data_IF_437346604943
#
_entry.id   IF_437346604943
#
_cell.length_a   1.000
_cell.length_b   1.000
_cell.length_c   1.000
_cell.angle_alpha   90.00
_cell.angle_beta   90.00
_cell.angle_gamma   90.00
#
_symmetry.space_group_name_H-M   'P 1'
#
loop_
_entity.id
_entity.type
_entity.pdbx_description
1 polymer ?
#
# COMPACT_ATOMS: atom_id res chain seq x y z
N UNK A 1 -25.76 -3.09 -9.05
CA UNK A 1 -26.71 -3.40 -7.55
C UNK A 1 -26.66 -1.84 -6.62
N UNK A 2 -27.99 -1.25 -6.57
CA UNK A 2 -27.78 -0.16 -5.73
C UNK A 2 -27.87 -0.84 -4.19
N UNK A 3 -26.95 -0.40 -3.55
CA UNK A 3 -26.57 -0.68 -1.70
C UNK A 3 -28.02 -1.11 -1.18
N UNK A 4 -28.22 -1.41 -0.52
CA UNK A 4 -29.75 -1.63 0.38
C UNK A 4 -29.24 -0.87 1.63
N UNK A 5 -27.72 -0.32 2.01
CA UNK A 5 -27.22 -0.02 3.25
C UNK A 5 -27.43 2.27 3.41
N UNK A 6 -28.01 2.56 4.00
CA UNK A 6 -27.99 4.07 4.03
C UNK A 6 -26.49 4.81 3.71
N UNK A 7 -26.60 6.43 3.02
CA UNK A 7 -25.22 6.54 3.03
C UNK A 7 -24.44 7.04 3.74
N UNK A 8 -25.00 7.27 4.98
CA UNK A 8 -24.27 7.54 6.37
C UNK A 8 -23.43 6.22 6.53
N UNK A 9 -23.73 4.85 6.25
CA UNK A 9 -22.80 3.90 6.86
C UNK A 9 -22.13 3.65 5.20
N UNK A 10 -22.36 3.73 4.37
CA UNK A 10 -21.57 3.36 3.06
C UNK A 10 -20.50 4.32 3.20
N UNK A 11 -20.61 5.40 3.06
CA UNK A 11 -19.52 6.68 3.64
C UNK A 11 -18.19 5.93 4.35
N UNK A 12 -19.14 5.59 5.88
CA UNK A 12 -18.26 4.89 6.73
C UNK A 12 -17.40 4.32 6.66
N UNK A 13 -17.62 2.89 5.71
CA UNK A 13 -17.52 1.81 5.39
C UNK A 13 -16.30 2.34 4.05
N UNK A 14 -16.38 3.45 3.31
CA UNK A 14 -15.91 4.03 2.47
C UNK A 14 -14.35 4.01 2.50
N UNK A 15 -13.83 4.71 4.19
CA UNK A 15 -12.32 4.81 4.89
C UNK A 15 -11.83 3.47 5.40
N UNK A 16 -12.88 2.16 5.64
CA UNK A 16 -12.49 0.99 5.99
C UNK A 16 -11.99 0.53 5.21
N UNK A 17 -11.11 -0.83 5.25
CA UNK A 17 -10.16 -1.63 4.67
C UNK A 17 -10.46 -2.16 3.93
N UNK A 18 -10.52 -2.45 2.68
CA UNK A 18 -11.19 -3.53 1.91
C UNK A 18 -10.23 -5.38 1.62
N UNK A 19 -11.41 -6.08 2.43
CA UNK A 19 -10.58 -7.32 1.77
C UNK A 19 -11.00 -7.96 0.74
N UNK A 20 -9.92 -8.82 0.06
CA UNK A 20 -10.26 -9.54 -1.11
C UNK A 20 -9.85 -10.82 -1.05
N UNK A 21 -9.96 -11.50 -2.03
CA UNK A 21 -9.67 -12.65 -1.75
C UNK A 21 -8.21 -13.09 -2.59
N UNK A 22 -7.83 -12.03 -3.66
CA UNK A 22 -7.28 -12.42 -4.65
C UNK A 22 -6.00 -11.03 -5.29
N UNK A 23 -5.10 -11.19 -5.35
CA UNK A 23 -4.05 -10.10 -5.42
C UNK A 23 -4.24 -8.91 -6.12
N UNK A 24 -4.72 -9.78 -7.43
CA UNK A 24 -4.93 -8.75 -8.63
C UNK A 24 -6.20 -7.97 -8.26
N UNK A 25 -7.48 -8.38 -7.63
CA UNK A 25 -8.63 -7.48 -7.02
C UNK A 25 -8.21 -6.25 -6.47
N UNK A 26 -6.97 -6.63 -4.78
CA UNK A 26 -6.61 -5.46 -4.14
C UNK A 26 -6.16 -4.51 -5.11
N UNK A 27 -5.08 -4.79 -5.90
CA UNK A 27 -4.43 -3.86 -6.82
C UNK A 27 -5.16 -3.23 -7.90
N UNK A 28 -5.63 -4.17 -8.28
CA UNK A 28 -7.29 -3.02 -9.25
C UNK A 28 -7.79 -2.27 -8.28
N UNK A 29 -8.16 -2.24 -7.10
CA UNK A 29 -8.91 -1.43 -5.98
C UNK A 29 -8.13 -0.43 -5.75
N UNK A 30 -7.38 -0.47 -5.53
CA UNK A 30 -6.46 0.27 -4.75
C UNK A 30 -5.58 1.08 -5.52
N UNK A 31 -5.54 0.63 -6.97
CA UNK A 31 -5.35 1.74 -8.04
C UNK A 31 -6.63 2.55 -8.39
N UNK A 32 -7.67 2.31 -8.62
CA UNK A 32 -8.53 2.61 -8.85
C UNK A 32 -9.62 3.59 -8.11
N UNK A 33 -9.42 3.08 -6.32
CA UNK A 33 -8.86 4.12 -5.02
C UNK A 33 -8.32 5.32 -5.27
N UNK A 34 -7.22 5.13 -5.47
CA UNK A 34 -6.54 6.12 -5.58
C UNK A 34 -7.08 7.27 -6.67
N UNK A 35 -7.45 6.58 -8.04
CA UNK A 35 -7.44 7.81 -8.94
C UNK A 35 -8.69 8.11 -8.77
N UNK A 36 -9.90 7.50 -8.06
CA UNK A 36 -11.01 8.40 -7.79
C UNK A 36 -10.63 9.38 -6.10
N UNK A 37 -9.54 8.95 -5.46
CA UNK A 37 -9.56 10.37 -4.35
C UNK A 37 -8.60 11.24 -5.30
N UNK A 38 -7.53 10.82 -5.76
CA UNK A 38 -6.73 12.11 -6.23
C UNK A 38 -6.69 12.59 -7.77
N UNK A 39 -6.94 13.78 -8.27
CA UNK A 39 -6.56 14.31 -9.60
C UNK A 39 -5.45 13.61 -10.34
N UNK A 40 -5.63 13.32 -11.42
CA UNK A 40 -4.62 12.58 -12.40
C UNK A 40 -3.34 13.35 -12.35
N UNK A 41 -2.93 14.84 -12.44
CA UNK A 41 -2.13 15.61 -12.37
C UNK A 41 -1.00 15.51 -11.12
N UNK A 42 -2.15 14.88 -10.09
CA UNK A 42 -1.52 14.18 -8.43
C UNK A 42 -0.62 13.28 -8.28
N UNK A 43 -1.12 11.80 -9.77
CA UNK A 43 -0.62 10.86 -9.42
C UNK A 43 0.94 10.67 -10.28
N UNK A 44 1.57 10.20 -8.85
CA UNK A 44 3.00 10.12 -9.68
C UNK A 44 3.33 8.81 -10.07
N UNK A 45 3.55 8.07 -11.20
CA UNK A 45 3.90 7.64 -11.72
C UNK A 45 5.71 6.62 -11.59
N UNK A 46 5.76 6.00 -11.04
CA UNK A 46 6.88 5.68 -10.77
C UNK A 46 7.94 4.11 -10.95
N UNK A 47 8.70 4.26 -12.00
CA UNK A 47 8.88 3.05 -12.45
C UNK A 47 9.87 2.05 -11.52
N UNK A 48 8.87 0.47 -11.08
CA UNK A 48 9.31 0.41 -9.73
C UNK A 48 9.49 -1.77 -9.91
N UNK A 49 10.38 -1.73 -10.32
CA UNK A 49 10.42 -3.40 -10.99
C UNK A 49 9.81 -3.13 -12.26
N UNK A 50 9.38 -4.23 -12.46
CA UNK A 50 8.76 -4.83 -13.26
C UNK A 50 7.06 -4.52 -13.64
N UNK A 51 6.56 -3.71 -12.49
CA UNK A 51 5.29 -2.81 -12.84
C UNK A 51 5.49 -1.60 -12.05
N UNK A 52 4.90 -0.75 -12.71
CA UNK A 52 4.65 0.70 -11.90
C UNK A 52 3.99 0.84 -10.70
N UNK A 53 4.74 1.78 -10.00
CA UNK A 53 4.00 2.24 -8.75
C UNK A 53 2.78 3.62 -8.83
N UNK A 54 1.90 3.45 -8.67
CA UNK A 54 1.24 5.15 -8.62
C UNK A 54 1.06 5.23 -7.12
N UNK A 55 1.47 6.45 -6.73
CA UNK A 55 1.35 6.97 -5.83
C UNK A 55 1.04 8.33 -5.73
N UNK A 56 0.64 8.80 -4.58
CA UNK A 56 -0.28 10.70 -4.56
C UNK A 56 0.60 10.91 -3.08
N UNK A 57 0.96 12.06 -2.66
CA UNK A 57 0.93 12.84 -1.18
C UNK A 57 -0.31 12.67 -1.21
N UNK A 58 -0.19 12.19 0.30
CA UNK A 58 -1.67 11.85 1.07
C UNK A 58 -2.21 10.10 1.00
N UNK A 59 -1.68 9.58 0.28
CA UNK A 59 -1.88 8.57 -0.19
C UNK A 59 -1.66 6.96 1.03
N UNK A 60 -2.57 6.84 1.17
CA UNK A 60 -2.29 5.13 2.04
C UNK A 60 -1.10 3.97 1.37
N UNK A 61 -0.29 3.91 2.38
CA UNK A 61 0.61 2.80 1.56
C UNK A 61 1.18 2.10 3.14
N UNK A 62 1.73 0.99 2.39
CA UNK A 62 2.03 -0.32 4.00
C UNK A 62 3.15 -0.95 3.29
N UNK A 63 4.24 -1.43 3.93
CA UNK A 63 5.41 -1.82 4.01
C UNK A 63 5.02 -3.27 3.28
N UNK A 64 6.19 -3.74 1.96
CA UNK A 64 6.16 -5.02 1.71
C UNK A 64 7.29 -5.68 2.38
N UNK A 65 8.11 -5.20 3.26
CA UNK A 65 9.11 -5.89 3.94
C UNK A 65 9.91 -5.30 5.26
N UNK A 66 10.19 -5.82 6.10
CA UNK A 66 10.65 -5.33 7.08
C UNK A 66 12.20 -4.03 6.77
N UNK A 67 11.97 -3.25 7.22
CA UNK A 67 12.72 -2.28 7.01
C UNK A 67 13.71 -1.85 8.31
N UNK A 68 12.96 -1.69 9.53
CA UNK A 68 13.40 -1.67 10.74
C UNK A 68 12.03 -1.85 11.95
N UNK A 69 13.09 -3.45 12.43
CA UNK A 69 11.66 -4.05 13.36
C UNK A 69 11.94 -3.47 14.79
N UNK A 70 12.77 -2.97 15.10
CA UNK A 70 12.82 -2.85 16.24
C UNK A 70 12.53 -1.30 16.58
N UNK A 71 12.07 -0.52 15.54
CA UNK A 71 11.67 0.84 15.26
C UNK A 71 10.26 0.43 14.85
N UNK A 72 9.15 -0.36 14.54
CA UNK A 72 8.32 -0.49 13.89
C UNK A 72 8.17 -0.58 12.51
N UNK A 73 8.99 -0.40 11.93
CA UNK A 73 9.03 -0.30 10.41
C UNK A 73 9.03 -1.93 10.07
N UNK A 74 7.69 -2.55 10.24
CA UNK A 74 7.48 -4.19 10.09
C UNK A 74 6.85 -4.19 8.63
N UNK A 75 7.13 -5.25 7.65
CA UNK A 75 6.20 -5.65 6.92
C UNK A 75 4.63 -5.49 7.59
N UNK A 76 4.00 -5.26 6.59
CA UNK A 76 2.76 -4.80 6.99
C UNK A 76 2.35 -3.34 7.82
N UNK A 77 3.45 -3.03 8.25
CA UNK A 77 3.20 -1.52 8.73
C UNK A 77 2.64 -0.61 7.46
N UNK A 78 1.38 0.32 8.48
CA UNK A 78 0.97 1.11 7.35
C UNK A 78 1.23 2.45 8.02
N UNK A 79 1.18 2.96 6.41
CA UNK A 79 1.63 5.14 6.76
C UNK A 79 0.80 5.52 5.55
N UNK A 80 1.12 6.83 5.82
CA UNK A 80 0.67 8.06 4.66
C UNK A 80 1.80 8.63 3.81
N UNK A 81 1.98 8.85 2.52
CA UNK A 81 2.89 9.75 1.96
C UNK A 81 2.87 10.83 2.17
N UNK A 82 4.25 11.53 2.69
CA UNK A 82 3.96 13.15 3.29
C UNK A 82 4.51 13.66 2.33
N UNK A 83 5.79 13.15 1.42
CA UNK A 83 6.17 13.76 0.40
C UNK A 83 7.26 12.90 -0.68
N UNK A 84 7.36 13.14 -1.95
CA UNK A 84 8.02 12.84 -2.83
C UNK A 84 9.98 13.38 -2.85
N UNK A 85 10.77 12.94 -3.23
CA UNK A 85 12.31 13.36 -3.26
C UNK A 85 12.31 13.18 -4.66
N UNK A 86 13.07 13.99 -4.85
CA UNK A 86 13.37 13.85 -6.63
C UNK A 86 15.16 13.98 -6.65
N UNK A 87 15.65 13.19 -7.40
CA UNK A 87 17.04 13.77 -7.75
C UNK A 87 17.00 14.70 -8.46
N UNK A 88 18.62 15.64 -8.22
CA UNK A 88 18.37 17.03 -8.59
C UNK A 88 17.90 17.36 -10.70
N UNK A 89 16.85 18.13 -10.78
CA UNK A 89 16.75 18.64 -11.70
C UNK A 89 15.51 17.59 -12.67
N UNK A 90 15.24 16.29 -11.97
CA UNK A 90 14.75 15.31 -13.05
C UNK A 90 13.29 14.42 -12.10
N UNK A 91 12.02 15.36 -12.85
CA UNK A 91 11.04 14.81 -11.80
C UNK A 91 10.54 13.42 -12.61
N UNK A 92 10.98 12.74 -13.00
CA UNK A 92 10.98 11.51 -13.39
C UNK A 92 11.75 10.81 -12.91
N UNK A 93 12.74 10.80 -12.11
CA UNK A 93 13.96 10.49 -11.23
C UNK A 93 13.68 10.60 -9.58
N UNK A 94 12.68 9.01 -9.10
CA UNK A 94 12.54 9.57 -7.42
C UNK A 94 13.39 9.05 -6.52
N UNK A 95 14.29 10.08 -5.73
CA UNK A 95 14.88 9.23 -5.03
C UNK A 95 14.54 8.69 -3.95
N UNK A 96 13.83 9.06 -2.96
CA UNK A 96 13.19 8.62 -2.09
C UNK A 96 11.53 9.18 -1.83
N UNK A 97 10.78 8.05 -0.76
CA UNK A 97 9.53 8.71 -0.91
C UNK A 97 9.50 8.67 0.64
N UNK A 98 8.94 9.71 1.48
CA UNK A 98 8.62 9.49 2.45
C UNK A 98 7.51 9.75 3.16
N UNK A 99 7.67 8.32 3.89
CA UNK A 99 5.86 8.01 4.78
C UNK A 99 6.65 8.54 6.63
N UNK A 100 4.71 8.83 6.48
CA UNK A 100 4.68 8.54 8.29
C UNK A 100 3.83 7.36 8.66
N UNK A 101 4.82 6.56 9.64
CA UNK A 101 3.99 5.44 9.81
C UNK A 101 3.26 5.26 10.65
N UNK A 102 2.64 4.48 11.23
CA UNK A 102 1.54 4.36 12.53
C UNK A 102 2.55 4.01 13.55
N UNK A 103 3.64 2.95 13.44
CA UNK A 103 4.68 2.18 14.59
C UNK A 103 5.87 2.46 14.52
N UNK A 104 5.80 3.82 13.93
CA UNK A 104 7.03 4.29 13.91
C UNK A 104 7.97 5.18 15.30
N UNK A 105 8.62 4.12 15.77
CA UNK A 105 8.78 4.89 17.33
C UNK A 105 10.62 5.55 17.29
N UNK A 106 11.42 5.33 15.89
CA UNK A 106 12.58 5.59 15.61
C UNK A 106 12.84 6.98 15.60
N UNK A 107 13.81 7.35 16.34
CA UNK A 107 14.82 8.79 15.65
C UNK A 107 15.20 9.16 14.55
N UNK A 108 14.88 8.29 13.60
CA UNK A 108 15.78 8.69 12.17
C UNK A 108 14.66 9.32 11.48
N UNK A 109 14.94 10.45 11.28
CA UNK A 109 13.45 11.19 10.40
C UNK A 109 14.23 12.29 9.71
N UNK A 110 13.11 12.46 8.46
CA UNK A 110 13.44 13.81 7.66
C UNK A 110 12.27 14.52 8.27
N UNK A 111 12.56 16.00 8.61
CA UNK A 111 11.91 16.52 8.84
C UNK A 111 11.35 18.21 7.51
N UNK A 112 9.90 17.93 7.25
CA UNK A 112 9.47 18.50 6.16
C UNK A 112 9.27 20.02 6.16
N UNK A 113 9.58 20.78 5.30
CA UNK A 113 9.10 22.15 5.21
C UNK A 113 7.79 22.88 6.21
N UNK A 114 7.33 22.19 6.48
CA UNK A 114 5.88 21.78 6.78
C UNK A 114 5.56 21.63 8.35
N UNK A 115 6.94 21.15 8.90
CA UNK A 115 6.90 20.68 10.33
C UNK A 115 6.90 19.17 10.50
N UNK A 116 6.07 18.69 9.63
CA UNK A 116 6.10 17.16 9.62
C UNK A 116 7.02 16.41 9.21
N UNK A 117 7.49 15.02 10.09
CA UNK A 117 8.14 14.34 10.24
C UNK A 117 7.86 12.85 10.05
N UNK A 118 8.92 12.05 9.06
CA UNK A 118 8.56 11.17 8.43
C UNK A 118 9.85 10.29 8.20
N UNK A 119 9.62 9.29 7.88
CA UNK A 119 11.12 7.91 7.67
C UNK A 119 10.86 8.01 5.79
N UNK A 120 11.99 8.46 5.17
CA UNK A 120 12.37 8.21 4.15
C UNK A 120 12.70 6.81 3.41
N UNK A 121 11.96 6.61 2.84
CA UNK A 121 12.02 5.36 2.07
C UNK A 121 12.80 4.92 0.79
N UNK A 122 13.70 4.06 0.39
CA UNK A 122 14.54 4.17 -0.43
C UNK A 122 13.96 2.91 -1.09
N UNK A 123 14.72 3.22 -2.68
CA UNK A 123 14.38 1.43 -3.41
C UNK A 123 15.39 0.34 -2.48
N UNK A 124 15.24 -0.47 -2.63
CA UNK A 124 15.99 -1.96 -2.57
C UNK A 124 16.55 -2.10 -3.44
N UNK A 125 17.53 -3.16 -3.93
CA UNK A 125 18.24 -3.89 -4.99
C UNK A 125 18.18 -5.01 -4.11
N UNK A 126 17.09 -5.92 -5.26
CA UNK A 126 16.68 -7.51 -5.00
C UNK A 126 17.07 -8.14 -6.19
N UNK A 127 16.51 -9.43 -6.27
CA UNK A 127 17.10 -10.43 -7.48
C UNK A 127 15.45 -10.92 -7.76
N UNK A 128 15.01 -10.91 -9.24
CA UNK A 128 13.77 -11.51 -9.51
C UNK A 128 13.83 -12.56 -10.18
N UNK A 129 13.00 -13.57 -10.45
CA UNK A 129 13.33 -14.39 -11.13
C UNK A 129 12.89 -14.07 -12.39
N UNK A 130 13.49 -14.11 -13.80
CA UNK A 130 12.38 -13.63 -14.83
C UNK A 130 12.59 -15.09 -15.47
N UNK A 131 10.79 -15.37 -15.89
CA UNK A 131 10.97 -16.38 -16.57
C UNK A 131 11.25 -17.17 -18.20
N UNK A 132 10.80 -15.51 -18.72
CA UNK A 132 11.29 -15.49 -20.08
C UNK A 132 12.35 -15.81 -20.66
N UNK A 133 13.46 -15.47 -19.72
CA UNK A 133 15.10 -15.70 -20.29
C UNK A 133 15.68 -16.32 -18.95
N UNK A 134 15.01 -17.59 -18.14
CA UNK A 134 15.63 -17.99 -16.98
C UNK A 134 16.91 -18.20 -16.17
N UNK A 135 16.07 -16.40 -16.13
CA UNK A 135 17.85 -16.07 -14.86
C UNK A 135 17.50 -15.35 -14.02
N UNK A 136 18.13 -14.79 -13.04
CA UNK A 136 17.66 -13.83 -11.63
C UNK A 136 18.18 -12.64 -12.36
N UNK A 137 17.25 -11.53 -12.28
CA UNK A 137 17.97 -9.90 -12.77
C UNK A 137 17.66 -9.07 -11.62
N UNK A 138 18.54 -8.10 -11.92
CA UNK A 138 18.50 -6.82 -10.95
C UNK A 138 17.01 -6.23 -10.91
N UNK A 139 16.22 -6.34 -9.57
CA UNK A 139 15.20 -5.80 -9.71
C UNK A 139 14.87 -4.67 -8.24
N UNK A 140 14.79 -3.22 -8.84
CA UNK A 140 15.55 -2.26 -7.40
C UNK A 140 13.92 -1.84 -7.28
N UNK A 141 13.41 -1.93 -6.09
CA UNK A 141 11.87 -1.36 -6.28
C UNK A 141 11.73 -0.71 -4.61
N UNK A 142 11.16 0.49 -4.62
CA UNK A 142 10.59 0.94 -3.29
C UNK A 142 9.17 -0.45 -2.81
N UNK A 143 9.89 -0.86 -1.16
CA UNK A 143 9.05 -1.83 -0.80
C UNK A 143 7.82 -1.25 0.15
N UNK A 144 7.31 -1.06 -0.67
CA UNK A 144 5.55 -0.87 -0.05
C UNK A 144 4.91 -0.44 -1.55
N UNK A 145 3.34 -0.84 -0.99
CA UNK A 145 2.17 -0.92 -2.06
C UNK A 145 0.90 -0.03 -1.23
N UNK A 146 -0.01 0.30 -2.25
CA UNK A 146 -1.27 1.45 -1.94
C UNK A 146 -1.87 0.14 -1.36
N UNK A 147 -2.71 0.58 -0.21
CA UNK A 147 -3.19 0.14 1.26
C UNK A 147 -4.49 0.59 1.86
N UNK A 148 -5.21 0.40 0.90
CA UNK A 148 -6.82 0.80 0.79
C UNK A 148 -7.45 -0.38 1.11
N UNK A 149 -6.77 -1.66 0.40
CA UNK A 149 -7.18 -2.81 0.15
C UNK A 149 -6.53 -3.67 0.44
N UNK A 150 -6.30 -5.22 0.97
CA UNK A 150 -5.71 -5.94 1.56
C UNK A 150 -6.36 -7.18 1.09
N UNK A 151 -5.03 -8.50 0.64
CA UNK A 151 -6.19 -9.99 0.49
C UNK A 151 -6.22 -10.33 1.84
N UNK A 152 -7.07 -11.21 2.13
CA UNK A 152 -7.81 -11.99 3.55
C UNK A 152 -6.66 -12.80 4.00
N UNK A 153 -5.91 -13.65 3.39
CA UNK A 153 -4.30 -13.84 3.98
C UNK A 153 -3.28 -12.87 4.66
N UNK A 154 -3.15 -11.91 4.16
CA UNK A 154 -2.43 -10.48 4.99
C UNK A 154 -2.74 -10.06 5.59
N UNK A 155 -4.42 -10.20 6.17
CA UNK A 155 -5.34 -9.79 6.71
C UNK A 155 -5.29 -10.67 8.27
N UNK A 156 -4.85 -12.15 8.44
CA UNK A 156 -4.72 -12.70 9.43
C UNK A 156 -3.79 -12.39 10.37
N UNK A 157 -4.59 -12.20 11.41
CA UNK A 157 -3.68 -11.75 12.46
C UNK A 157 -4.22 -10.29 12.60
N UNK A 158 -4.98 -9.53 12.18
CA UNK A 158 -5.13 -7.68 12.03
C UNK A 158 -6.28 -8.16 12.99
N UNK A 159 -6.27 -7.04 13.91
CA UNK A 159 -7.45 -6.06 14.33
C UNK A 159 -7.97 -5.04 13.45
N UNK A 160 -9.15 -5.50 13.07
CA UNK A 160 -9.51 -4.23 12.50
C UNK A 160 -11.00 -3.60 12.79
N UNK A 161 -11.12 -2.31 13.40
CA UNK A 161 -12.40 -1.48 14.08
C UNK A 161 -13.42 -1.53 12.58
N UNK A 162 -12.96 -1.75 11.40
CA UNK A 162 -13.99 -1.64 10.06
C UNK A 162 -13.62 -2.33 8.89
N UNK A 163 -14.08 -3.34 8.70
CA UNK A 163 -13.67 -3.90 7.06
C UNK A 163 -14.92 -3.75 5.97
N UNK A 164 -14.71 -3.91 5.33
CA UNK A 164 -15.63 -4.09 3.80
C UNK A 164 -15.01 -5.57 3.10
N UNK A 165 -15.52 -6.33 3.44
CA UNK A 165 -15.34 -7.74 2.58
C UNK A 165 -15.95 -7.96 1.20
N UNK A 166 -15.27 -8.42 0.51
CA UNK A 166 -15.58 -8.97 -0.67
C UNK A 166 -15.68 -10.62 -0.64
N UNK A 167 -17.19 -10.84 -0.28
CA UNK A 167 -17.31 -12.61 -0.52
C UNK A 167 -18.08 -12.72 -1.74
N UNK A 168 -17.95 -13.75 -2.34
CA UNK A 168 -18.05 -14.16 -3.71
C UNK A 168 -19.21 -15.13 -3.69
N UNK A 169 -19.39 -15.83 -4.76
CA UNK A 169 -20.48 -16.90 -4.64
C UNK A 169 -19.90 -18.30 -4.43
N UNK A 170 -18.02 -18.28 -4.64
CA UNK A 170 -17.71 -19.59 -4.67
C UNK A 170 -15.87 -19.05 -3.70
N UNK A 171 -16.22 -19.72 -2.35
CA UNK A 171 -14.87 -19.53 -1.71
C UNK A 171 -13.85 -20.37 -2.46
N UNK A 172 -12.71 -18.98 -2.67
CA UNK A 172 -11.23 -19.30 -3.40
C UNK A 172 -10.95 -20.52 -2.95
N UNK A 173 -10.92 -20.42 -1.39
CA UNK A 173 -10.14 -21.45 -0.83
C UNK A 173 -10.93 -21.95 0.37
N UNK A 174 -11.21 -22.79 1.08
CA UNK A 174 -11.39 -23.69 2.53
C UNK A 174 -11.30 -22.67 3.52
N UNK A 175 -12.12 -22.25 4.13
CA UNK A 175 -11.50 -21.49 5.66
C UNK A 175 -11.42 -19.97 5.37
N UNK A 176 -11.38 -19.04 4.27
CA UNK A 176 -10.73 -17.98 3.56
C UNK A 176 -12.06 -16.83 4.23
N UNK A 177 -13.05 -17.39 4.13
CA UNK A 177 -14.52 -16.02 4.93
C UNK A 177 -14.15 -16.27 6.00
N UNK A 178 -13.65 -17.51 6.70
CA UNK A 178 -13.86 -17.55 8.23
C UNK A 178 -12.73 -16.46 8.67
N UNK A 179 -11.68 -16.61 7.64
CA UNK A 179 -10.30 -15.76 8.35
C UNK A 179 -10.57 -14.68 8.58
N UNK A 180 -11.41 -13.84 7.20
CA UNK A 180 -11.75 -12.51 6.76
C UNK A 180 -13.07 -12.17 7.82
N UNK A 181 -14.32 -12.74 7.87
CA UNK A 181 -15.37 -12.10 8.98
C UNK A 181 -14.76 -12.21 10.39
N UNK A 182 -13.79 -12.88 10.73
CA UNK A 182 -13.02 -12.90 12.31
C UNK A 182 -11.97 -11.38 12.58
N UNK A 183 -11.99 -10.47 11.37
CA UNK A 183 -11.15 -9.70 11.51
C UNK A 183 -12.03 -8.41 12.12
#
# INVERSE_FOLDING_TARGET
MVSKLPENEIKRFSESVHIFPLRCLVRDHNRNHLRKMFSSEKIIKILNGREPLEIAIGCRIMLTRNLGVNVGLTNGCQGIVLHVEYNDNCKESVKCIVGQFEDYSGNHFVTLPNGSKGFPIFRIADTEFNEAICKYVPDEKFQLVLCYATTAQKSQGLNLKMAAVFLDEHEFAPGLDFVVLSR
#
